data_IF_068740741599
#
_entry.id   IF_068740741599
#
_cell.length_a   1.000
_cell.length_b   1.000
_cell.length_c   1.000
_cell.angle_alpha   90.00
_cell.angle_beta   90.00
_cell.angle_gamma   90.00
#
_symmetry.space_group_name_H-M   'P 1'
#
loop_
_entity.id
_entity.type
_entity.pdbx_description
1 polymer ?
#
# COMPACT_ATOMS: atom_id res chain seq x y z
N UNK A 1 -11.60 1.56 6.49
CA UNK A 1 -12.52 1.47 8.19
C UNK A 1 -14.23 1.08 8.10
N UNK A 2 -14.66 0.90 8.71
CA UNK A 2 -16.29 0.91 8.64
C UNK A 2 -16.71 1.74 9.68
N UNK A 3 -17.71 2.12 9.51
CA UNK A 3 -18.81 2.85 9.70
C UNK A 3 -20.02 2.87 9.67
N UNK A 4 -20.98 3.01 11.23
CA UNK A 4 -21.84 2.84 11.84
C UNK A 4 -22.80 3.81 10.34
N UNK A 5 -23.80 2.63 9.97
CA UNK A 5 -25.39 3.61 9.35
C UNK A 5 -26.43 3.02 9.46
N UNK A 6 -27.44 4.21 9.34
CA UNK A 6 -28.62 3.70 9.10
C UNK A 6 -29.79 4.38 10.73
N UNK A 7 -31.01 4.14 10.69
CA UNK A 7 -31.41 4.43 12.07
C UNK A 7 -30.44 3.92 13.01
N UNK A 8 -30.16 4.49 13.78
CA UNK A 8 -29.40 4.53 15.60
C UNK A 8 -28.27 3.34 15.64
N UNK A 9 -27.78 3.06 14.11
CA UNK A 9 -26.20 2.65 13.18
C UNK A 9 -26.97 1.35 13.56
N UNK A 10 -27.81 0.71 13.01
CA UNK A 10 -28.10 -0.69 12.73
C UNK A 10 -27.17 -1.27 11.71
N UNK A 11 -26.43 -0.85 10.98
CA UNK A 11 -25.41 -1.35 9.94
C UNK A 11 -23.97 -0.97 10.61
N UNK A 12 -23.18 -2.09 10.12
CA UNK A 12 -21.93 -1.83 9.97
C UNK A 12 -21.49 -1.53 8.32
N UNK A 13 -21.41 -0.24 7.85
CA UNK A 13 -20.70 -0.34 6.37
C UNK A 13 -19.27 -0.64 6.50
N UNK A 14 -18.74 -1.56 6.35
CA UNK A 14 -16.96 -1.50 5.92
C UNK A 14 -16.46 -0.92 4.61
N UNK A 15 -15.76 -0.01 4.27
CA UNK A 15 -15.48 0.48 2.81
C UNK A 15 -14.21 0.03 3.10
N UNK A 16 -13.46 -0.57 2.03
CA UNK A 16 -12.28 -1.62 1.42
C UNK A 16 -11.93 -0.56 0.21
N UNK A 17 -10.76 0.35 0.60
CA UNK A 17 -10.43 1.54 -0.70
C UNK A 17 -9.07 1.14 -1.08
N UNK A 18 -9.14 0.85 -2.65
CA UNK A 18 -8.00 1.16 -3.57
C UNK A 18 -7.30 -0.68 -3.80
N UNK A 19 -6.46 -1.00 -4.92
CA UNK A 19 -6.03 -1.70 -5.10
C UNK A 19 -5.19 -2.35 -4.72
N UNK A 20 -4.39 -2.55 -3.56
CA UNK A 20 -3.31 -2.27 -3.23
C UNK A 20 -3.17 -3.69 -2.13
N UNK A 21 -2.41 -4.41 -2.46
CA UNK A 21 -1.40 -5.77 -1.13
C UNK A 21 -2.45 -7.01 -1.08
N UNK A 22 -1.90 -8.18 -1.38
CA UNK A 22 -2.60 -9.31 -1.53
C UNK A 22 -4.38 -9.59 -1.49
N UNK A 23 -5.07 -9.24 -2.52
CA UNK A 23 -6.03 -10.34 -3.26
C UNK A 23 -5.28 -11.38 -3.62
N UNK A 24 -5.82 -12.52 -3.33
CA UNK A 24 -5.22 -13.94 -4.33
C UNK A 24 -5.02 -13.89 -5.22
N UNK A 25 -5.36 -13.46 -6.26
CA UNK A 25 -5.73 -13.34 -7.49
C UNK A 25 -5.59 -12.15 -8.34
N UNK A 26 -5.77 -10.69 -7.69
CA UNK A 26 -5.08 -10.04 -8.84
C UNK A 26 -3.63 -10.30 -8.91
N UNK A 27 -3.37 -10.03 -10.30
CA UNK A 27 -2.12 -10.01 -11.09
C UNK A 27 -0.84 -10.27 -10.43
N UNK A 28 -0.23 -11.62 -9.42
CA UNK A 28 0.70 -11.56 -8.19
C UNK A 28 1.17 -11.43 -9.14
N UNK A 29 2.41 -10.15 -9.17
CA UNK A 29 3.61 -9.63 -9.27
C UNK A 29 4.27 -9.73 -8.08
N UNK A 30 4.96 -10.93 -7.83
CA UNK A 30 5.64 -11.44 -6.84
C UNK A 30 6.43 -10.17 -6.39
N UNK A 31 6.47 -9.88 -4.43
CA UNK A 31 7.56 -8.93 -4.47
C UNK A 31 8.71 -9.06 -5.38
N UNK A 32 9.37 -7.91 -5.64
CA UNK A 32 10.86 -8.06 -5.99
C UNK A 32 11.57 -8.19 -5.38
N UNK A 33 11.47 -7.93 -3.75
CA UNK A 33 12.37 -7.89 -2.48
C UNK A 33 12.77 -9.14 -2.40
N UNK A 34 14.32 -9.58 -1.94
CA UNK A 34 15.11 -10.66 -1.90
C UNK A 34 16.11 -10.08 -1.97
N UNK A 35 17.01 -11.46 -1.03
CA UNK A 35 18.81 -11.03 -1.36
C UNK A 35 19.27 -10.67 -2.74
N UNK A 36 20.06 -9.80 -2.58
CA UNK A 36 20.85 -9.30 -3.83
C UNK A 36 22.21 -9.49 -3.25
N UNK A 37 23.36 -9.13 -4.29
CA UNK A 37 24.42 -9.43 -4.35
C UNK A 37 25.23 -7.97 -5.16
N UNK A 38 25.77 -7.25 -3.92
CA UNK A 38 27.02 -5.93 -4.40
C UNK A 38 28.23 -6.51 -3.57
N UNK A 39 28.93 -6.56 -4.46
CA UNK A 39 30.44 -6.49 -4.40
C UNK A 39 30.75 -7.41 -3.56
N UNK A 40 30.11 -8.60 -3.77
CA UNK A 40 30.21 -10.25 -2.97
C UNK A 40 29.60 -9.92 -1.89
N UNK A 41 28.95 -9.11 -1.29
CA UNK A 41 28.17 -8.91 0.03
C UNK A 41 26.52 -9.02 -0.83
N UNK A 42 25.89 -10.13 0.33
CA UNK A 42 24.55 -10.84 0.41
C UNK A 42 23.77 -9.33 1.10
N UNK A 43 23.02 -8.47 0.66
CA UNK A 43 22.37 -7.84 0.88
C UNK A 43 20.96 -7.73 0.98
N UNK A 44 20.00 -6.88 2.03
CA UNK A 44 18.57 -6.85 1.51
C UNK A 44 18.16 -5.49 0.30
N UNK A 45 17.13 -5.97 -0.45
CA UNK A 45 17.15 -5.56 -1.22
C UNK A 45 16.04 -5.92 -2.73
N UNK A 46 15.94 -5.63 -3.91
CA UNK A 46 14.94 -5.59 -4.64
C UNK A 46 15.22 -6.06 -5.96
N UNK A 47 14.76 -7.23 -6.62
CA UNK A 47 15.23 -7.14 -8.20
C UNK A 47 14.98 -8.00 -9.45
N UNK A 48 14.14 -7.17 -10.47
CA UNK A 48 13.41 -7.82 -11.36
C UNK A 48 13.98 -7.30 -12.67
N UNK A 49 13.78 -8.24 -13.99
CA UNK A 49 14.28 -7.98 -15.05
C UNK A 49 12.88 -7.24 -16.23
N UNK A 50 11.97 -7.35 -15.78
CA UNK A 50 11.00 -6.57 -15.98
C UNK A 50 10.42 -5.38 -15.23
N UNK A 51 10.00 -4.06 -15.90
CA UNK A 51 9.40 -2.90 -15.12
C UNK A 51 8.34 -3.36 -13.67
N UNK A 52 8.07 -3.17 -12.75
CA UNK A 52 7.29 -3.58 -12.22
C UNK A 52 6.79 -1.52 -11.26
N UNK A 53 5.68 -2.03 -10.46
CA UNK A 53 5.50 -0.83 -9.85
C UNK A 53 5.07 -0.90 -8.63
N UNK A 54 5.70 -0.22 -7.63
CA UNK A 54 5.14 0.17 -6.00
C UNK A 54 5.28 -0.51 -5.25
N UNK A 55 6.70 -1.43 -4.69
CA UNK A 55 6.42 -2.58 -3.69
C UNK A 55 7.20 -1.93 -2.40
N UNK A 56 7.00 -2.42 -1.67
CA UNK A 56 7.59 -2.13 -0.41
C UNK A 56 7.82 -3.48 0.50
N UNK A 57 8.30 -3.29 1.59
CA UNK A 57 9.05 -4.16 2.19
C UNK A 57 9.00 -3.17 3.87
N UNK A 58 8.41 -3.76 5.01
CA UNK A 58 8.37 -2.88 5.59
C UNK A 58 8.51 -3.29 7.50
N UNK A 59 9.12 -2.83 7.74
CA UNK A 59 9.45 -3.17 9.43
C UNK A 59 8.73 -3.55 10.22
N UNK A 60 7.84 -4.99 10.44
CA UNK A 60 6.65 -5.15 11.12
C UNK A 60 7.43 -6.61 11.83
N UNK A 61 7.74 -6.50 13.33
CA UNK A 61 8.33 -7.20 13.65
C UNK A 61 6.95 -8.46 14.73
N UNK A 62 5.68 -7.35 14.68
CA UNK A 62 4.89 -8.60 14.76
C UNK A 62 4.15 -9.71 14.26
N UNK A 63 3.38 -10.60 14.70
CA UNK A 63 2.91 -12.05 14.38
C UNK A 63 2.03 -11.66 13.52
N UNK A 64 1.68 -12.33 12.29
CA UNK A 64 0.31 -12.62 11.28
C UNK A 64 -0.38 -12.58 12.21
N UNK A 65 -1.76 -11.74 11.89
CA UNK A 65 -2.89 -11.61 12.80
C UNK A 65 -2.95 -10.80 13.80
N UNK A 66 -2.15 -10.36 13.84
CA UNK A 66 -1.79 -9.07 15.27
C UNK A 66 -2.42 -7.84 15.02
N UNK A 67 -3.63 -7.39 15.97
CA UNK A 67 -4.57 -6.27 15.55
C UNK A 67 -3.64 -5.34 16.35
N UNK A 68 -2.80 -5.04 16.78
CA UNK A 68 -2.62 -4.49 17.77
C UNK A 68 -1.94 -3.05 16.82
N UNK A 69 -1.49 -1.79 17.57
CA UNK A 69 -1.23 -0.88 16.63
C UNK A 69 0.02 -0.26 17.62
N UNK A 70 0.52 -0.99 18.76
CA UNK A 70 2.03 -0.57 19.25
C UNK A 70 3.09 -0.91 18.77
N UNK A 71 4.34 -0.86 19.16
CA UNK A 71 5.57 -1.01 18.48
C UNK A 71 5.91 0.06 17.66
N UNK A 72 6.72 -0.31 16.64
CA UNK A 72 6.78 0.61 15.52
C UNK A 72 5.63 1.11 14.78
N UNK A 73 4.32 -0.13 14.89
CA UNK A 73 3.26 1.10 14.51
C UNK A 73 2.91 2.61 15.03
N UNK A 74 3.13 2.47 16.76
CA UNK A 74 2.71 3.39 17.45
C UNK A 74 4.30 4.59 17.19
N UNK A 75 5.17 4.46 16.32
CA UNK A 75 6.37 5.34 16.44
C UNK A 75 5.88 6.45 15.51
N UNK A 76 6.07 7.91 16.12
CA UNK A 76 6.04 8.97 16.05
C UNK A 76 6.74 9.68 15.83
N UNK A 77 6.87 10.78 14.82
CA UNK A 77 8.07 11.45 14.96
C UNK A 77 9.59 11.05 15.18
N UNK A 78 10.17 10.93 13.85
CA UNK A 78 11.21 10.40 13.74
C UNK A 78 12.42 10.75 12.68
N UNK A 79 13.73 10.10 12.78
CA UNK A 79 14.50 10.07 11.83
C UNK A 79 15.50 8.71 11.06
N UNK A 80 14.69 8.85 10.19
CA UNK A 80 15.55 7.45 9.41
C UNK A 80 16.58 7.86 8.46
N UNK A 81 17.48 6.75 8.63
CA UNK A 81 18.80 7.33 7.52
C UNK A 81 18.99 5.52 6.81
N UNK A 82 19.22 5.48 5.55
CA UNK A 82 19.47 4.12 4.67
C UNK A 82 20.47 4.48 3.57
N UNK A 83 21.48 3.80 3.32
CA UNK A 83 21.48 3.53 1.86
C UNK A 83 21.14 3.08 0.78
N UNK A 84 20.74 3.55 -0.36
CA UNK A 84 20.73 2.56 -1.58
C UNK A 84 21.56 2.66 -2.65
N UNK A 85 21.73 1.97 -3.36
CA UNK A 85 22.45 1.81 -4.58
C UNK A 85 20.98 1.30 -5.68
N UNK A 86 21.01 2.13 -6.96
CA UNK A 86 20.45 1.27 -8.09
C UNK A 86 21.73 1.08 -8.70
N UNK A 87 20.81 -0.12 -9.47
CA UNK A 87 21.94 -0.98 -10.74
C UNK A 87 21.46 -0.13 -12.16
N UNK A 88 20.53 0.34 -12.40
CA UNK A 88 20.38 1.21 -13.40
C UNK A 88 19.79 2.41 -13.58
N UNK A 89 19.08 3.99 -14.19
CA UNK A 89 18.55 4.63 -13.84
C UNK A 89 17.37 4.81 -14.00
N UNK A 90 16.52 3.30 -14.22
CA UNK A 90 15.30 2.89 -14.48
C UNK A 90 14.87 2.19 -12.96
N UNK A 91 15.42 1.93 -12.58
CA UNK A 91 15.34 1.67 -10.83
C UNK A 91 14.83 3.03 -9.88
N UNK A 92 13.97 2.12 -9.14
CA UNK A 92 13.08 3.18 -8.26
C UNK A 92 13.89 2.42 -7.11
N UNK A 93 13.90 3.27 -6.39
CA UNK A 93 14.72 2.93 -4.61
C UNK A 93 14.03 4.60 -3.78
N UNK A 94 13.72 4.43 -2.90
CA UNK A 94 13.32 4.52 -1.66
C UNK A 94 13.20 4.15 -0.15
N UNK A 95 12.96 4.84 0.81
CA UNK A 95 12.33 4.69 2.23
C UNK A 95 10.85 5.18 2.40
N UNK A 96 9.96 4.54 3.09
CA UNK A 96 8.47 5.40 3.69
C UNK A 96 8.83 5.33 5.47
N UNK A 97 8.11 6.52 6.30
CA UNK A 97 7.75 7.10 7.23
C UNK A 97 6.23 6.72 6.89
N UNK A 98 6.25 6.58 8.83
CA UNK A 98 5.15 6.28 9.37
C UNK A 98 4.28 5.64 8.38
N UNK A 99 4.65 4.73 7.98
CA UNK A 99 4.03 3.62 7.23
C UNK A 99 2.61 2.77 8.16
N UNK A 100 1.53 2.73 7.69
CA UNK A 100 0.41 2.17 8.04
C UNK A 100 -0.17 0.88 6.61
N UNK A 101 1.08 1.05 5.64
CA UNK A 101 0.81 -0.42 4.56
C UNK A 101 0.39 -1.64 5.52
N UNK A 102 1.43 -2.33 6.49
CA UNK A 102 1.47 -3.23 7.25
C UNK A 102 -0.26 -3.56 7.93
N UNK A 103 -0.65 -2.51 8.01
CA UNK A 103 -2.21 -1.98 8.36
C UNK A 103 -3.02 -1.92 7.73
N UNK A 104 -2.87 -2.06 6.29
CA UNK A 104 -3.84 -2.18 5.06
C UNK A 104 -4.37 -0.83 4.70
N UNK A 105 -3.42 0.26 5.23
CA UNK A 105 -3.88 1.61 4.91
C UNK A 105 -2.76 1.70 3.56
N UNK A 106 -2.93 2.25 2.78
CA UNK A 106 -2.05 3.55 1.80
C UNK A 106 -2.11 4.87 2.52
N UNK A 107 -1.05 4.81 3.27
CA UNK A 107 -0.39 6.17 3.96
C UNK A 107 0.57 6.38 4.73
N UNK A 108 1.68 6.46 4.44
CA UNK A 108 2.74 6.98 4.61
C UNK A 108 3.28 8.17 3.86
N UNK A 109 4.65 8.99 4.73
CA UNK A 109 5.60 9.76 4.52
C UNK A 109 6.37 9.13 3.27
N UNK A 110 6.79 9.07 2.01
CA UNK A 110 7.82 8.50 1.55
C UNK A 110 9.12 9.34 0.99
N UNK A 111 10.43 8.92 1.07
CA UNK A 111 11.23 9.52 0.51
C UNK A 111 12.00 8.59 -0.75
N UNK A 112 11.76 8.99 -2.41
CA UNK A 112 11.72 7.58 -3.09
C UNK A 112 12.31 8.61 -4.33
N UNK A 113 13.03 8.01 -5.26
CA UNK A 113 12.50 8.40 -6.82
C UNK A 113 12.38 7.17 -7.75
N UNK A 114 11.64 7.83 -8.83
CA UNK A 114 11.33 6.84 -9.63
C UNK A 114 11.23 7.22 -11.43
N UNK A 115 10.90 6.50 -12.35
CA UNK A 115 10.80 7.57 -13.82
C UNK A 115 9.20 7.76 -13.92
N UNK A 116 8.72 7.59 -13.45
CA UNK A 116 7.07 7.49 -13.43
C UNK A 116 6.31 9.39 -13.41
N UNK A 117 5.61 9.46 -14.51
CA UNK A 117 5.38 10.70 -14.64
C UNK A 117 4.76 11.76 -13.33
N UNK A 118 4.62 10.98 -12.60
CA UNK A 118 3.72 11.58 -11.16
C UNK A 118 4.96 11.67 -10.18
N UNK A 119 6.33 11.70 -10.61
CA UNK A 119 7.33 11.53 -9.85
C UNK A 119 8.14 12.95 -9.80
N UNK A 120 9.32 13.25 -9.47
CA UNK A 120 10.39 14.10 -9.92
C UNK A 120 11.56 13.44 -11.29
N UNK A 121 10.44 12.33 -11.70
CA UNK A 121 11.30 12.50 -13.13
C UNK A 121 13.01 11.57 -12.72
N UNK A 122 13.09 10.87 -11.83
CA UNK A 122 14.19 9.71 -11.62
C UNK A 122 14.77 10.99 -10.81
N UNK A 123 14.66 12.07 -9.93
CA UNK A 123 15.27 13.01 -8.84
C UNK A 123 14.62 12.01 -7.06
N UNK A 124 15.60 12.03 -6.31
CA UNK A 124 14.73 12.01 -5.02
C UNK A 124 13.77 13.17 -4.70
N UNK A 125 12.83 12.68 -4.10
CA UNK A 125 11.73 13.73 -3.20
C UNK A 125 10.67 13.08 -2.73
N UNK A 126 10.63 14.34 -1.87
CA UNK A 126 9.68 13.34 -0.44
C UNK A 126 7.76 13.57 -1.28
N UNK A 127 7.09 12.59 -0.87
CA UNK A 127 5.81 12.12 -1.51
C UNK A 127 5.15 11.96 -0.52
N UNK A 128 3.89 11.46 -0.57
CA UNK A 128 2.82 11.38 0.59
C UNK A 128 1.90 9.72 -0.60
N UNK A 129 1.19 9.30 0.74
CA UNK A 129 0.26 8.76 0.13
C UNK A 129 -1.03 9.08 1.12
N UNK A 130 -2.45 9.08 0.47
CA UNK A 130 -3.44 8.98 1.48
C UNK A 130 -3.69 10.78 2.04
N UNK A 131 -2.61 10.90 1.99
CA UNK A 131 -3.06 12.75 2.23
C UNK A 131 -2.30 13.63 1.44
N UNK A 132 -2.01 14.91 2.25
CA UNK A 132 -1.77 16.29 1.37
C UNK A 132 -0.24 16.99 1.58
N UNK A 133 0.77 16.67 1.18
CA UNK A 133 2.27 16.98 1.19
C UNK A 133 2.21 18.04 0.75
N UNK A 134 2.90 19.61 1.18
CA UNK A 134 3.07 20.82 0.33
C UNK A 134 4.79 21.41 1.23
N UNK A 135 5.07 21.37 -0.21
CA UNK A 135 6.44 22.40 0.05
C UNK A 135 7.41 21.98 -0.74
N UNK A 136 8.55 22.58 -0.74
CA UNK A 136 9.43 21.86 -1.74
C UNK A 136 10.17 20.60 -1.13
N UNK A 137 9.54 19.77 -2.32
CA UNK A 137 9.39 18.09 -2.05
C UNK A 137 11.22 17.73 -2.47
N UNK A 138 11.48 18.43 -3.77
CA UNK A 138 12.87 17.81 -4.57
C UNK A 138 13.47 18.06 -3.34
N UNK A 139 14.68 17.08 -3.38
CA UNK A 139 16.14 16.99 -3.24
C UNK A 139 17.63 17.46 -4.14
N UNK A 140 16.65 17.60 -5.49
CA UNK A 140 17.65 17.83 -6.33
C UNK A 140 18.94 17.22 -6.84
N UNK A 141 18.48 15.85 -6.27
CA UNK A 141 19.62 14.57 -6.53
C UNK A 141 19.23 13.64 -7.26
N UNK A 142 19.79 13.09 -8.45
CA UNK A 142 19.54 12.62 -9.24
C UNK A 142 20.80 11.24 -9.22
N UNK A 143 20.42 10.21 -8.72
CA UNK A 143 21.51 9.12 -8.56
C UNK A 143 22.12 8.40 -9.49
N UNK A 144 23.42 8.16 -9.90
CA UNK A 144 24.29 7.62 -10.65
C UNK A 144 23.89 5.72 -11.00
N UNK A 145 23.38 4.79 -11.23
CA UNK A 145 23.79 3.87 -11.15
C UNK A 145 25.42 3.63 -10.73
N UNK A 146 25.26 2.36 -10.01
CA UNK A 146 26.43 2.13 -9.07
C UNK A 146 26.58 2.57 -8.43
N UNK A 147 26.56 3.54 -7.61
CA UNK A 147 27.03 4.56 -6.67
C UNK A 147 25.78 4.68 -5.57
N UNK A 148 26.58 4.28 -4.32
CA UNK A 148 25.52 4.23 -2.82
C UNK A 148 25.24 6.02 -2.48
N UNK A 149 24.13 6.03 -1.94
CA UNK A 149 23.75 7.37 -2.00
C UNK A 149 22.96 7.16 -0.33
N UNK A 150 23.46 7.62 0.77
CA UNK A 150 22.92 7.79 1.69
C UNK A 150 21.47 8.57 1.84
N UNK A 151 20.38 8.21 1.90
CA UNK A 151 18.88 8.37 2.22
C UNK A 151 18.70 8.96 3.89
N UNK A 152 18.62 10.22 3.95
CA UNK A 152 18.16 10.80 5.43
C UNK A 152 16.57 11.82 5.27
N UNK A 153 15.62 10.72 6.13
CA UNK A 153 14.34 12.01 6.43
C UNK A 153 14.12 12.02 7.51
N UNK A 154 13.75 13.31 8.46
CA UNK A 154 12.99 13.57 9.75
C UNK A 154 11.69 13.54 9.78
N UNK A 155 10.27 12.98 10.57
CA UNK A 155 9.13 13.68 10.72
C UNK A 155 8.93 14.45 11.92
N UNK A 156 8.59 15.59 12.21
CA UNK A 156 8.37 16.33 13.25
C UNK A 156 7.05 16.53 13.51
N UNK A 157 5.90 15.79 14.32
CA UNK A 157 4.84 15.47 14.45
C UNK A 157 4.60 16.74 15.68
N UNK A 158 3.70 17.79 15.26
CA UNK A 158 2.95 18.72 15.82
C UNK A 158 1.21 18.44 16.13
N UNK A 159 1.09 19.69 16.53
CA UNK A 159 -0.92 19.53 16.89
C UNK A 159 -0.97 20.44 15.74
N UNK A 160 -2.24 19.75 14.68
CA UNK A 160 -2.15 20.30 13.45
C UNK A 160 -1.66 20.01 12.20
N UNK A 161 -0.20 19.43 12.15
CA UNK A 161 0.57 19.34 11.17
C UNK A 161 1.66 18.30 11.35
N UNK A 162 2.21 17.60 10.27
CA UNK A 162 3.42 16.90 10.12
C UNK A 162 4.35 17.67 9.26
N UNK A 163 5.89 17.75 9.79
CA UNK A 163 6.91 18.08 8.67
C UNK A 163 7.62 16.97 8.37
N UNK A 164 7.81 17.02 7.01
CA UNK A 164 9.16 16.40 6.86
C UNK A 164 10.03 16.75 5.83
N UNK A 165 11.44 16.53 6.28
CA UNK A 165 12.61 16.74 5.83
C UNK A 165 13.62 16.07 5.47
N UNK A 166 14.57 15.96 4.14
CA UNK A 166 15.06 15.35 3.37
C UNK A 166 16.29 15.52 2.65
N UNK A 167 17.24 15.03 2.76
CA UNK A 167 18.44 15.39 2.32
C UNK A 167 18.91 13.86 1.87
N UNK A 168 19.47 13.61 0.92
CA UNK A 168 20.35 12.25 -0.08
C UNK A 168 21.67 12.95 -0.64
N UNK A 169 23.06 12.47 0.20
CA UNK A 169 24.48 12.49 -0.70
C UNK A 169 24.79 11.20 -1.17
N UNK A 170 26.01 11.03 -1.64
CA UNK A 170 26.98 10.19 -1.91
C UNK A 170 27.60 9.41 -0.59
N UNK A 171 27.02 8.34 -0.16
CA UNK A 171 27.92 7.29 1.19
C UNK A 171 28.94 7.73 1.27
N UNK A 172 29.44 7.71 2.07
CA UNK A 172 30.90 8.21 2.43
C UNK A 172 31.68 9.42 2.37
N UNK A 173 30.52 10.68 1.80
CA UNK A 173 30.39 12.03 1.60
C UNK A 173 30.51 12.96 2.96
N UNK A 174 30.86 13.94 3.46
CA UNK A 174 30.13 14.24 4.89
C UNK A 174 28.55 14.86 4.54
N UNK A 175 28.12 14.75 5.60
CA UNK A 175 26.39 15.02 4.76
C UNK A 175 26.40 16.92 5.00
N UNK A 176 25.23 16.83 3.96
CA UNK A 176 24.82 18.18 3.59
C UNK A 176 24.56 18.61 5.08
N UNK A 177 24.72 20.10 5.53
CA UNK A 177 24.33 21.09 6.41
C UNK A 177 23.10 21.32 6.35
N UNK A 178 22.94 21.96 5.37
CA UNK A 178 21.41 21.92 4.84
C UNK A 178 20.39 20.77 4.51
N UNK A 179 19.06 21.21 5.22
CA UNK A 179 17.74 20.35 4.43
C UNK A 179 17.85 20.63 3.19
N UNK A 180 17.73 19.65 2.32
CA UNK A 180 17.57 20.09 0.51
C UNK A 180 16.18 20.01 0.41
N UNK A 181 15.01 18.82 0.97
CA UNK A 181 13.71 19.01 0.60
C UNK A 181 13.12 19.47 2.31
N UNK A 182 11.89 19.65 2.04
CA UNK A 182 11.01 20.38 3.04
C UNK A 182 9.78 20.01 3.02
N UNK A 183 8.67 19.89 3.60
CA UNK A 183 7.28 20.13 3.42
C UNK A 183 6.58 19.54 4.08
N UNK A 184 5.32 20.19 4.63
CA UNK A 184 4.65 19.64 5.49
C UNK A 184 2.83 19.54 5.17
N UNK A 185 2.61 18.47 5.72
CA UNK A 185 1.06 17.68 5.92
C UNK A 185 0.21 18.37 6.73
N UNK A 186 -0.67 19.22 6.06
CA UNK A 186 -1.78 19.57 7.22
C UNK A 186 -3.18 19.42 7.43
N UNK A 187 -3.15 18.19 6.42
CA UNK A 187 -4.38 17.46 5.89
C UNK A 187 -5.18 16.83 7.21
N UNK A 188 -6.36 16.76 7.49
CA UNK A 188 -7.40 15.81 8.28
C UNK A 188 -6.74 14.41 8.28
N UNK A 189 -5.98 13.65 6.97
CA UNK A 189 -5.57 12.48 6.91
C UNK A 189 -4.14 12.29 7.34
N UNK A 190 -3.39 13.40 7.40
CA UNK A 190 -2.27 13.46 7.57
C UNK A 190 -1.55 12.00 8.13
N UNK A 191 -0.46 11.29 8.08
CA UNK A 191 -0.28 10.09 8.96
C UNK A 191 0.65 10.67 9.97
N UNK A 192 0.75 10.49 11.44
CA UNK A 192 1.17 10.99 12.30
C UNK A 192 2.45 9.82 13.00
N UNK A 193 2.12 9.04 12.76
CA UNK A 193 2.64 7.74 13.37
C UNK A 193 2.22 6.48 12.46
N UNK A 194 3.88 5.33 12.14
CA UNK A 194 4.13 4.25 11.78
C UNK A 194 5.10 3.87 11.40
N UNK A 195 5.36 2.20 10.52
CA UNK A 195 5.98 1.82 10.96
C UNK A 195 7.47 2.25 9.99
N UNK A 196 8.64 2.22 9.80
CA UNK A 196 9.67 2.18 8.43
C UNK A 196 9.52 1.26 7.37
N UNK A 197 9.60 1.76 5.71
CA UNK A 197 9.44 1.03 5.13
C UNK A 197 10.62 1.00 3.79
N UNK A 198 11.31 -0.20 2.92
CA UNK A 198 11.73 -0.03 2.00
C UNK A 198 11.26 -0.17 0.89
N UNK A 199 11.56 0.50 -0.45
CA UNK A 199 10.52 1.38 -1.58
C UNK A 199 11.11 0.66 -2.33
N UNK A 200 10.56 0.08 -3.61
CA UNK A 200 10.98 -0.25 -5.14
C UNK A 200 10.54 -0.32 -6.17
N UNK A 201 10.71 0.18 -7.04
CA UNK A 201 9.58 0.00 -8.48
C UNK A 201 10.84 0.03 -9.49
N UNK A 202 10.51 -0.09 -10.85
CA UNK A 202 10.83 -0.21 -11.91
C UNK A 202 11.38 -1.32 -12.10
N UNK A 203 12.38 -1.17 -13.06
CA UNK A 203 13.54 -2.59 -13.53
C UNK A 203 14.68 -2.36 -13.39
N UNK A 204 15.10 -3.68 -12.96
CA UNK A 204 16.42 -3.37 -12.35
C UNK A 204 16.99 -4.14 -10.81
N UNK A 205 17.78 -3.47 -10.45
CA UNK A 205 17.98 -3.78 -8.80
C UNK A 205 18.41 -2.81 -7.95
N UNK A 206 17.86 -2.31 -6.74
CA UNK A 206 18.14 -1.58 -5.89
C UNK A 206 18.71 -2.56 -4.74
N UNK A 207 19.41 -2.16 -3.98
CA UNK A 207 20.27 -2.46 -2.56
C UNK A 207 19.96 -1.83 -1.91
N UNK A 208 20.04 -2.30 -0.40
CA UNK A 208 19.89 -1.27 1.37
C UNK A 208 20.50 -1.65 1.61
N UNK A 209 21.32 -0.85 2.86
CA UNK A 209 22.51 -1.07 3.69
C UNK A 209 22.15 -0.20 4.84
N UNK A 210 22.53 -0.74 5.98
CA UNK A 210 22.54 0.78 7.30
C UNK A 210 21.37 1.54 7.69
N UNK A 211 20.43 0.35 7.69
CA UNK A 211 18.74 1.28 7.93
C UNK A 211 19.18 1.54 9.48
N UNK A 212 19.00 3.01 9.76
CA UNK A 212 18.40 3.02 11.18
C UNK A 212 17.57 3.87 11.56
N UNK A 213 16.63 3.70 12.44
CA UNK A 213 15.72 4.52 13.12
C UNK A 213 15.90 5.14 14.10
N UNK A 214 15.68 6.40 14.91
CA UNK A 214 16.27 7.40 15.98
C UNK A 214 15.07 8.29 16.00
N UNK A 215 14.30 8.34 17.43
CA UNK A 215 13.45 9.00 18.32
C UNK A 215 13.80 10.34 18.24
N UNK A 216 13.03 11.25 18.40
CA UNK A 216 13.45 12.52 18.84
C UNK A 216 14.20 12.55 20.37
N UNK A 217 14.36 11.76 21.13
CA UNK A 217 14.88 11.18 22.56
C UNK A 217 16.64 11.17 22.12
N UNK A 218 16.77 10.82 20.98
CA UNK A 218 17.44 9.98 20.22
C UNK A 218 18.05 8.75 20.50
N UNK A 219 16.99 8.04 21.10
CA UNK A 219 16.45 6.57 21.24
C UNK A 219 17.18 5.65 20.20
N UNK A 220 17.86 4.49 19.77
CA UNK A 220 17.81 3.87 18.54
C UNK A 220 16.40 2.93 18.63
N UNK A 221 15.73 3.41 17.44
CA UNK A 221 14.59 2.49 17.93
C UNK A 221 14.71 1.10 16.89
N UNK A 222 15.39 1.04 15.92
CA UNK A 222 16.32 0.29 14.62
C UNK A 222 17.27 0.61 14.54
N UNK A 223 18.50 -0.82 13.98
CA UNK A 223 19.44 -0.10 13.84
C UNK A 223 19.86 -1.75 12.72
N UNK A 224 19.18 -1.78 11.48
CA UNK A 224 19.21 -2.68 10.81
C UNK A 224 20.34 -3.26 9.73
N UNK A 225 21.72 -3.79 9.83
CA UNK A 225 22.82 -3.37 8.98
C UNK A 225 22.44 -3.76 7.46
N UNK A 226 21.20 -4.41 7.35
CA UNK A 226 20.57 -5.51 5.75
C UNK A 226 21.42 -6.18 5.29
N UNK A 227 22.12 -6.89 5.59
CA UNK A 227 23.44 -7.39 5.68
C UNK A 227 22.68 -8.94 5.57
N UNK A 228 22.68 -9.51 5.01
CA UNK A 228 21.77 -10.52 4.71
C UNK A 228 22.84 -11.98 5.32
N UNK A 229 23.05 -13.16 6.24
CA UNK A 229 23.53 -14.49 6.26
C UNK A 229 23.40 -15.30 5.36
N UNK A 230 24.26 -16.41 4.73
CA UNK A 230 23.37 -17.56 3.94
C UNK A 230 22.33 -17.88 4.72
N UNK A 231 21.35 -18.41 3.06
CA UNK A 231 20.40 -18.99 3.78
C UNK A 231 19.29 -18.01 3.88
N UNK A 232 19.65 -16.90 4.30
CA UNK A 232 18.12 -15.78 4.63
C UNK A 232 17.67 -15.26 3.50
N UNK A 233 15.76 -15.11 3.60
CA UNK A 233 15.29 -14.65 2.54
C UNK A 233 15.06 -13.01 3.20
N UNK A 234 14.62 -12.45 4.20
CA UNK A 234 14.62 -11.05 4.55
C UNK A 234 15.65 -11.16 5.81
N UNK A 235 15.39 -9.84 6.08
CA UNK A 235 15.89 -9.26 7.30
C UNK A 235 15.10 -9.73 8.98
N UNK A 236 15.11 -9.71 10.13
CA UNK A 236 13.65 -10.36 11.05
C UNK A 236 13.15 -9.09 11.01
N UNK A 237 12.31 -9.09 11.32
CA UNK A 237 10.97 -8.25 11.19
C UNK A 237 10.30 -7.90 9.86
N UNK A 238 11.14 -8.26 8.93
CA UNK A 238 10.81 -7.57 7.46
C UNK A 238 9.56 -8.15 6.81
N UNK A 239 8.30 -7.76 6.48
CA UNK A 239 7.67 -8.22 5.64
C UNK A 239 6.96 -7.40 4.79
N UNK A 240 6.46 -8.03 3.36
CA UNK A 240 6.17 -7.71 2.32
C UNK A 240 4.10 -7.79 1.84
N UNK A 241 3.84 -6.51 2.41
CA UNK A 241 2.17 -6.53 2.46
C UNK A 241 1.52 -6.74 4.02
N UNK A 242 0.00 -6.75 3.91
CA UNK A 242 -0.17 -6.20 5.45
C UNK A 242 -0.59 -8.03 6.25
N UNK A 243 -0.66 -7.65 7.57
CA UNK A 243 -0.97 -8.72 8.56
C UNK A 243 -1.93 -9.60 8.29
N UNK A 244 -2.71 -9.40 7.55
CA UNK A 244 -4.12 -10.18 6.97
C UNK A 244 -4.76 -9.69 6.11
N UNK A 245 -5.66 -10.32 5.55
CA UNK A 245 -6.71 -9.70 4.40
C UNK A 245 -7.50 -8.34 4.75
N UNK A 246 -7.65 -7.42 3.45
CA UNK A 246 -7.87 -6.49 3.57
C UNK A 246 -9.56 -6.25 4.58
N UNK A 247 -10.30 -7.59 4.08
CA UNK A 247 -11.50 -7.18 4.68
C UNK A 247 -11.34 -7.87 6.64
N UNK A 248 -10.47 -8.62 6.61
CA UNK A 248 -9.50 -8.72 7.98
C UNK A 248 -9.53 -7.65 9.22
N UNK A 249 -8.65 -6.87 8.22
CA UNK A 249 -8.03 -5.05 8.55
C UNK A 249 -9.20 -4.87 8.70
N UNK A 250 -10.06 -3.89 7.79
CA UNK A 250 -10.97 -3.53 7.82
C UNK A 250 -11.90 -3.64 9.41
N UNK A 251 -12.23 -4.85 9.36
CA UNK A 251 -13.24 -5.59 10.59
C UNK A 251 -12.33 -5.22 11.87
N UNK A 252 -11.40 -5.56 11.99
CA UNK A 252 -10.41 -5.28 13.27
C UNK A 252 -10.70 -3.66 14.07
N UNK A 253 -10.47 -2.82 12.47
CA UNK A 253 -10.79 -1.19 12.93
C UNK A 253 -12.04 -0.77 13.05
N UNK A 254 -12.65 -1.35 12.59
CA UNK A 254 -14.24 -1.27 12.74
C UNK A 254 -14.45 -0.78 14.15
N UNK A 255 -15.73 -0.42 14.59
CA UNK A 255 -16.37 -0.05 15.43
C UNK A 255 -16.77 -0.89 16.18
N UNK A 256 -16.57 -1.45 17.87
CA UNK A 256 -17.78 -2.66 18.05
C UNK A 256 -18.96 -1.98 17.62
N UNK A 257 -19.50 -3.26 17.48
CA UNK A 257 -21.34 -3.52 17.19
C UNK A 257 -21.92 -4.60 18.13
N UNK A 258 -23.14 -4.49 18.31
CA UNK A 258 -23.56 -5.55 18.62
C UNK A 258 -23.51 -6.70 18.02
N UNK A 259 -23.80 -7.87 19.06
CA UNK A 259 -23.68 -8.76 18.02
C UNK A 259 -24.93 -9.38 17.20
N UNK A 260 -24.43 -9.73 16.14
CA UNK A 260 -26.03 -9.87 14.73
C UNK A 260 -26.21 -8.25 14.13
N UNK A 261 -25.00 -7.38 14.12
CA UNK A 261 -25.18 -6.34 13.43
C UNK A 261 -24.78 -6.40 12.31
N UNK A 262 -25.21 -6.44 11.19
CA UNK A 262 -25.37 -7.03 9.38
C UNK A 262 -24.30 -6.13 9.53
N UNK A 263 -23.29 -6.97 8.54
CA UNK A 263 -22.20 -6.10 7.82
C UNK A 263 -22.59 -5.60 6.79
N UNK A 264 -22.16 -4.66 6.14
CA UNK A 264 -22.25 -4.31 4.20
C UNK A 264 -20.53 -3.57 3.99
N UNK A 265 -20.24 -4.83 2.85
CA UNK A 265 -18.96 -4.85 2.40
C UNK A 265 -18.91 -4.24 1.38
N UNK A 266 -18.70 -2.76 1.30
CA UNK A 266 -18.37 -1.60 0.05
C UNK A 266 -16.57 -1.88 -0.45
N UNK A 267 -16.66 -2.56 -1.61
CA UNK A 267 -15.26 -3.08 -2.31
C UNK A 267 -15.04 -2.18 -3.40
N UNK A 268 -13.70 -1.99 -3.93
CA UNK A 268 -13.49 -1.80 -5.34
C UNK A 268 -13.70 -3.41 -5.97
N UNK A 269 -13.02 -4.08 -5.60
CA UNK A 269 -12.49 -5.73 -5.97
C UNK A 269 -13.68 -6.59 -5.31
N UNK A 270 -14.57 -7.21 -6.13
CA UNK A 270 -15.63 -8.22 -6.10
C UNK A 270 -14.89 -9.24 -5.30
N UNK A 271 -13.94 -9.97 -5.73
CA UNK A 271 -12.98 -11.21 -5.34
C UNK A 271 -13.10 -11.18 -3.77
N UNK A 272 -13.02 -9.82 -3.14
CA UNK A 272 -13.35 -10.16 -1.42
C UNK A 272 -14.80 -11.14 -0.62
N UNK A 273 -15.61 -10.88 -2.08
CA UNK A 273 -16.90 -11.67 -1.85
C UNK A 273 -16.40 -13.30 -0.93
N UNK A 274 -15.23 -14.16 -2.16
CA UNK A 274 -15.34 -15.15 -1.56
C UNK A 274 -14.54 -15.64 0.29
N UNK A 275 -14.35 -14.25 0.84
CA UNK A 275 -14.07 -14.24 2.36
C UNK A 275 -15.13 -13.67 2.97
N UNK A 276 -15.75 -12.65 2.58
CA UNK A 276 -17.21 -11.72 3.22
C UNK A 276 -18.16 -13.24 3.24
N UNK A 277 -18.26 -14.25 1.93
CA UNK A 277 -19.11 -15.55 2.18
C UNK A 277 -18.84 -16.19 3.15
N UNK A 278 -17.80 -16.98 3.72
CA UNK A 278 -17.29 -17.65 4.69
C UNK A 278 -17.11 -16.90 5.75
N UNK A 279 -16.90 -15.65 6.14
CA UNK A 279 -17.25 -14.78 6.86
C UNK A 279 -18.61 -14.45 7.44
N UNK A 280 -19.46 -15.27 6.52
CA UNK A 280 -21.52 -15.26 7.10
C UNK A 280 -21.56 -13.58 6.64
N UNK A 281 -20.95 -12.61 5.81
CA UNK A 281 -21.31 -11.06 5.68
C UNK A 281 -21.93 -11.54 4.62
N UNK A 282 -23.84 -10.20 4.54
CA UNK A 282 -24.87 -10.42 4.03
C UNK A 282 -24.39 -10.22 2.20
N UNK A 283 -23.40 -9.06 2.43
CA UNK A 283 -23.68 -7.82 1.46
C UNK A 283 -22.35 -7.64 0.92
N UNK A 284 -21.82 -7.72 -0.01
CA UNK A 284 -20.54 -7.18 -1.20
C UNK A 284 -21.35 -6.02 -2.08
N UNK A 285 -21.43 -4.96 -1.55
CA UNK A 285 -21.19 -3.92 -2.73
C UNK A 285 -20.01 -4.02 -3.65
N UNK A 286 -19.87 -4.05 -5.11
CA UNK A 286 -18.48 -4.18 -5.86
C UNK A 286 -18.36 -3.26 -6.99
N UNK A 287 -17.01 -3.10 -7.75
CA UNK A 287 -17.12 -2.91 -8.78
C UNK A 287 -15.66 -3.52 -9.52
N UNK A 288 -14.87 -2.25 -9.64
CA UNK A 288 -13.51 -3.05 -10.29
C UNK A 288 -14.34 -3.92 -12.00
N UNK A 289 -14.67 -4.84 -12.61
CA UNK A 289 -15.18 -5.36 -13.37
C UNK A 289 -15.37 -4.09 -15.04
N UNK A 290 -15.79 -3.10 -14.57
CA UNK A 290 -16.21 -2.19 -15.64
C UNK A 290 -17.08 -2.84 -16.52
N UNK A 291 -17.69 -3.96 -16.07
CA UNK A 291 -18.72 -4.74 -16.66
C UNK A 291 -17.91 -5.64 -18.33
N UNK A 292 -16.59 -5.83 -18.05
CA UNK A 292 -15.77 -6.12 -19.07
C UNK A 292 -15.30 -4.70 -19.93
N UNK A 293 -16.28 -3.70 -19.81
CA UNK A 293 -15.70 -1.98 -20.80
C UNK A 293 -16.12 -2.48 -22.28
N UNK A 294 -15.58 -3.40 -22.98
CA UNK A 294 -15.28 -4.01 -24.36
C UNK A 294 -16.00 -5.08 -24.40
N UNK A 295 -17.64 -5.30 -24.82
CA UNK A 295 -18.11 -7.10 -24.80
C UNK A 295 -18.16 -7.12 -26.67
N UNK A 296 -18.07 -8.48 -26.69
CA UNK A 296 -18.33 -8.81 -27.71
C UNK A 296 -19.90 -9.45 -28.39
N UNK A 297 -20.51 -8.74 -28.99
CA UNK A 297 -22.29 -8.57 -28.97
C UNK A 297 -22.43 -10.82 -28.80
N UNK A 298 -23.16 -11.42 -28.10
CA UNK A 298 -23.82 -12.24 -27.91
C UNK A 298 -22.44 -13.04 -27.29
N UNK A 299 -21.54 -12.74 -27.10
CA UNK A 299 -20.68 -14.11 -26.54
C UNK A 299 -20.26 -13.19 -25.29
N UNK A 300 -19.80 -11.41 -24.72
CA UNK A 300 -19.65 -10.91 -23.55
C UNK A 300 -18.77 -10.59 -23.77
N UNK A 301 -18.21 -10.12 -22.54
CA UNK A 301 -16.60 -9.19 -22.00
C UNK A 301 -15.62 -10.44 -22.06
N UNK A 302 -14.50 -10.13 -23.02
CA UNK A 302 -13.21 -10.45 -23.14
C UNK A 302 -12.57 -10.85 -21.62
N UNK A 303 -12.32 -9.94 -20.76
CA UNK A 303 -11.87 -9.72 -19.68
C UNK A 303 -13.12 -9.21 -18.57
N UNK A 304 -12.80 -9.19 -17.27
CA UNK A 304 -13.10 -8.60 -16.10
C UNK A 304 -12.13 -8.22 -15.26
N UNK A 305 -11.42 -8.75 -15.23
CA UNK A 305 -9.53 -9.06 -14.43
C UNK A 305 -10.03 -9.49 -13.00
N UNK A 306 -11.25 -9.99 -12.78
CA UNK A 306 -11.40 -10.38 -11.72
C UNK A 306 -11.43 -12.05 -11.63
N UNK A 307 -10.56 -12.41 -10.33
CA UNK A 307 -10.20 -14.19 -10.49
C UNK A 307 -12.29 -14.83 -10.48
N UNK A 308 -12.93 -14.19 -10.07
CA UNK A 308 -14.48 -15.02 -10.04
C UNK A 308 -14.44 -15.26 -11.58
N UNK A 309 -14.01 -14.68 -12.85
CA UNK A 309 -14.21 -15.00 -14.06
C UNK A 309 -15.37 -14.14 -14.22
N UNK A 310 -15.32 -14.21 -16.11
CA UNK A 310 -16.15 -13.50 -17.14
C UNK A 310 -17.38 -13.78 -16.64
N UNK A 311 -18.09 -14.65 -16.17
CA UNK A 311 -19.51 -14.77 -15.30
C UNK A 311 -19.73 -13.40 -14.69
N UNK A 312 -18.88 -13.43 -13.83
CA UNK A 312 -18.81 -12.12 -12.82
C UNK A 312 -18.66 -10.93 -13.09
N UNK A 313 -19.33 -10.39 -14.41
CA UNK A 313 -19.20 -9.11 -14.64
C UNK A 313 -19.57 -8.03 -14.41
N UNK A 314 -21.18 -7.88 -14.33
CA UNK A 314 -22.24 -7.29 -13.62
C UNK A 314 -23.52 -7.67 -12.95
N UNK A 315 -24.04 -7.07 -12.20
CA UNK A 315 -25.52 -7.33 -11.46
C UNK A 315 -25.11 -7.80 -10.14
N UNK A 316 -25.88 -8.90 -9.79
CA UNK A 316 -26.39 -8.87 -8.34
C UNK A 316 -26.12 -11.00 -8.99
N UNK A 317 -25.10 -11.03 -7.69
CA UNK A 317 -24.88 -12.76 -7.68
C UNK A 317 -25.23 -12.87 -6.29
N UNK A 318 -25.79 -14.24 -5.88
CA UNK A 318 -25.58 -15.02 -5.03
C UNK A 318 -24.20 -15.62 -4.81
N UNK A 319 -23.42 -15.64 -3.99
CA UNK A 319 -22.51 -16.75 -3.61
C UNK A 319 -22.36 -17.60 -2.49
N UNK A 320 -22.22 -18.83 -2.51
CA UNK A 320 -22.39 -20.07 -1.36
C UNK A 320 -21.64 -19.71 -0.65
N UNK A 321 -21.53 -19.96 0.85
CA UNK A 321 -20.65 -20.31 1.98
C UNK A 321 -21.33 -21.85 2.52
N UNK A 322 -19.84 -22.52 3.43
CA UNK A 322 -20.48 -23.04 4.08
C UNK A 322 -20.74 -22.82 5.64
N UNK A 323 -21.70 -21.85 5.73
CA UNK A 323 -21.74 -21.64 7.41
C UNK A 323 -23.53 -21.42 7.26
N UNK A 324 -23.89 -20.91 8.41
CA UNK A 324 -25.36 -21.05 8.89
C UNK A 324 -25.82 -19.76 8.40
N UNK A 325 -25.02 -18.69 7.30
CA UNK A 325 -25.71 -17.80 6.69
C UNK A 325 -26.61 -18.46 4.92
N UNK A 326 -25.30 -19.07 4.61
CA UNK A 326 -25.33 -20.01 3.53
C UNK A 326 -25.29 -19.24 2.15
N UNK A 327 -25.54 -17.94 2.17
CA UNK A 327 -25.16 -17.15 0.87
C UNK A 327 -24.87 -15.26 1.36
N UNK A 328 -24.24 -15.11 0.64
CA UNK A 328 -23.72 -13.58 0.48
C UNK A 328 -24.24 -13.75 -1.04
N UNK A 329 -24.74 -12.09 -1.02
CA UNK A 329 -25.33 -11.01 -1.89
C UNK A 329 -24.05 -10.61 -2.10
N UNK A 330 -23.34 -10.57 -3.74
CA UNK A 330 -22.87 -9.82 -4.61
C UNK A 330 -23.13 -8.93 -5.64
N UNK A 331 -23.25 -7.52 -5.21
CA UNK A 331 -23.55 -6.86 -6.63
C UNK A 331 -22.52 -5.75 -7.24
N UNK A 332 -21.94 -6.20 -8.68
CA UNK A 332 -21.03 -5.69 -9.24
C UNK A 332 -21.77 -4.38 -9.72
N UNK A 333 -21.52 -3.18 -9.65
CA UNK A 333 -21.70 -2.03 -10.53
C UNK A 333 -21.04 -2.12 -11.64
N UNK A 334 -21.03 -1.70 -13.02
CA UNK A 334 -19.96 -1.76 -13.63
C UNK A 334 -19.38 -0.33 -14.08
N UNK A 335 -19.76 0.46 -13.65
CA UNK A 335 -19.34 2.02 -13.25
C UNK A 335 -19.60 2.85 -14.42
N UNK A 336 -18.76 4.21 -14.39
CA UNK A 336 -19.42 5.19 -15.20
C UNK A 336 -17.89 5.46 -16.00
N UNK A 337 -16.74 4.89 -15.16
CA UNK A 337 -15.51 5.39 -15.83
C UNK A 337 -14.89 4.30 -16.66
N UNK A 338 -13.80 4.34 -17.41
CA UNK A 338 -13.25 3.32 -17.99
C UNK A 338 -11.22 2.83 -17.68
N UNK A 339 -10.71 2.03 -17.81
CA UNK A 339 -9.61 1.65 -17.81
C UNK A 339 -8.91 0.89 -18.77
N UNK A 340 -7.67 1.21 -18.22
CA UNK A 340 -6.45 0.83 -19.52
C UNK A 340 -6.55 1.75 -20.87
N UNK A 341 -7.71 1.33 -21.62
CA UNK A 341 -8.15 1.62 -22.92
C UNK A 341 -9.42 2.86 -22.72
N UNK A 342 -9.44 3.69 -22.95
CA UNK A 342 -10.53 4.57 -23.14
C UNK A 342 -11.55 4.21 -24.57
N UNK A 343 -12.13 3.16 -24.05
CA UNK A 343 -13.47 2.69 -24.72
C UNK A 343 -14.49 1.88 -23.95
N UNK A 344 -15.66 2.07 -24.36
CA UNK A 344 -16.62 1.36 -23.85
C UNK A 344 -17.57 0.84 -25.41
N UNK A 345 -17.80 -0.24 -25.27
CA UNK A 345 -18.36 -0.92 -26.42
C UNK A 345 -19.72 -2.31 -25.63
N UNK A 346 -20.68 -1.65 -26.22
CA UNK A 346 -22.14 -2.27 -25.83
C UNK A 346 -22.01 -2.57 -24.13
N UNK A 347 -21.34 -1.96 -23.41
CA UNK A 347 -21.13 -1.72 -21.74
C UNK A 347 -21.85 -0.03 -21.35
N UNK A 348 -22.81 0.43 -21.38
CA UNK A 348 -23.03 1.48 -20.97
C UNK A 348 -22.67 2.07 -19.58
N UNK A 349 -21.96 3.16 -19.39
CA UNK A 349 -21.76 3.71 -17.92
C UNK A 349 -23.30 3.25 -17.03
N UNK A 350 -22.91 3.07 -15.96
CA UNK A 350 -23.92 2.97 -14.83
C UNK A 350 -23.45 3.31 -13.55
N UNK A 351 -24.53 4.02 -12.56
CA UNK A 351 -24.56 4.15 -11.59
C UNK A 351 -25.37 3.22 -10.62
N UNK A 352 -25.77 3.03 -9.32
CA UNK A 352 -26.74 2.54 -8.69
C UNK A 352 -26.91 3.32 -7.50
N UNK A 353 -28.59 2.74 -7.03
CA UNK A 353 -28.82 3.49 -5.58
C UNK A 353 -29.06 2.12 -5.20
N UNK A 354 -28.85 1.83 -3.97
CA UNK A 354 -29.21 0.18 -2.92
C UNK A 354 -29.09 0.74 -1.62
N UNK A 355 -30.54 0.34 -1.48
CA UNK A 355 -31.81 0.49 -0.68
C UNK A 355 -31.26 -0.37 0.18
N UNK A 356 -31.30 -0.22 1.24
CA UNK A 356 -30.87 -1.00 2.17
C UNK A 356 -32.21 -0.73 3.74
N UNK A 357 -33.08 -2.25 3.82
CA UNK A 357 -34.36 -2.59 4.58
C UNK A 357 -33.84 -2.21 5.86
N UNK A 358 -34.88 -2.45 6.47
CA UNK A 358 -35.01 -2.59 7.89
C UNK A 358 -34.11 -3.69 8.85
#
# INVERSE_FOLDING_TARGET
EGRRIGPDGSYLLVGLNTQVGNDHLAWRWPSPFRPVTVDGVRLYGAARGKPYRNFYSHYDPAPAGLADTGGPLSWSGYEVTCDARISTEKTGAGISLHSRYVDGEDRQIELSRDLSPWSQRGGFGLFEHGSGLVGKNETGVRPRAGVWYRLKVRTEVEPGRVIARAKVWRAGRPEPPRWQAEAEDRSPTRVTQGTVGLWASGGGMVAYRNLRVVDYAGKILLDEPLVLPPGTRAPKGFREGTRGSRLEMALARSPRVPPGTPVIVLSHMADVVREASRRGIPVVLAGHTHGGQVRIPLFGPLTTRSSLGVFYDRGRFEFAAPNDRGLTTLYINPGIGMSVIPARFDCPPRWAVVEVGR
#
